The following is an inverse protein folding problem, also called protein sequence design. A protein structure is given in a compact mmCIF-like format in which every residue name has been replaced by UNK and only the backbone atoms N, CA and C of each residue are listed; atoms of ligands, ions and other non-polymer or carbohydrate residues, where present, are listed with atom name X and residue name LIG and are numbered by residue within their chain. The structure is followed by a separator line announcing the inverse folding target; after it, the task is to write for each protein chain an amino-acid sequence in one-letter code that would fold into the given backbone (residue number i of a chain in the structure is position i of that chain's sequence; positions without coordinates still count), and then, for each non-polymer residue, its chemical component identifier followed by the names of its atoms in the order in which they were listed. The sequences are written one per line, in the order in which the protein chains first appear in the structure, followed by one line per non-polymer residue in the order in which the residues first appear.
data_IF_789903876423
#
_entry.id   IF_789903876423
#
_cell.length_a   1.000
_cell.length_b   1.000
_cell.length_c   1.000
_cell.angle_alpha   90.00
_cell.angle_beta   90.00
_cell.angle_gamma   90.00
#
_symmetry.space_group_name_H-M   'P 1'
#
loop_
_entity.id
_entity.type
_entity.pdbx_description
1 polymer ?
#
# COMPACT_ATOMS: atom_id res chain seq x y z
N UNK A 1 6.72 -39.81 -2.03
CA UNK A 1 6.21 -39.02 -3.37
C UNK A 1 5.95 -37.55 -3.02
N UNK A 2 6.56 -36.22 -3.61
CA UNK A 2 6.23 -35.39 -3.22
C UNK A 2 4.74 -34.81 -3.85
N UNK A 3 4.24 -34.09 -3.40
CA UNK A 3 2.83 -34.08 -4.48
C UNK A 3 2.73 -32.91 -4.89
N UNK A 4 1.76 -32.97 -6.14
CA UNK A 4 1.64 -32.21 -7.17
C UNK A 4 0.76 -30.84 -6.80
N UNK A 5 1.37 -29.76 -6.98
CA UNK A 5 0.67 -28.46 -7.34
C UNK A 5 0.00 -27.78 -8.67
N UNK A 6 -1.08 -27.76 -8.80
CA UNK A 6 -1.58 -26.89 -9.95
C UNK A 6 -1.36 -25.53 -9.50
N UNK A 7 -0.67 -24.75 -9.72
CA UNK A 7 -1.08 -23.47 -9.55
C UNK A 7 -2.04 -22.60 -10.54
N UNK A 8 -2.65 -22.03 -10.04
CA UNK A 8 -3.66 -21.30 -10.93
C UNK A 8 -3.89 -19.59 -10.25
N UNK A 9 -3.75 -18.78 -11.46
CA UNK A 9 -3.79 -17.30 -10.73
C UNK A 9 -4.65 -16.79 -11.55
N UNK A 10 -5.36 -15.37 -11.14
CA UNK A 10 -6.16 -15.22 -11.50
C UNK A 10 -7.62 -15.66 -12.07
N UNK A 11 -7.46 -16.43 -11.25
CA UNK A 11 -9.33 -17.57 -11.21
C UNK A 11 -10.28 -16.59 -11.36
N UNK A 12 -10.59 -15.33 -11.09
CA UNK A 12 -11.79 -14.68 -11.18
C UNK A 12 -11.81 -14.13 -12.75
N UNK A 13 -10.81 -14.30 -13.82
CA UNK A 13 -10.41 -13.76 -15.30
C UNK A 13 -11.91 -15.34 -15.57
N UNK A 14 -12.15 -16.39 -15.14
CA UNK A 14 -12.58 -17.58 -15.68
C UNK A 14 -14.36 -17.55 -15.62
N UNK A 15 -14.64 -18.02 -16.78
CA UNK A 15 -16.15 -17.87 -16.86
C UNK A 15 -16.85 -19.06 -15.85
N UNK A 16 -18.15 -18.77 -15.60
CA UNK A 16 -18.56 -19.80 -14.70
C UNK A 16 -18.56 -21.23 -15.15
N UNK A 17 -18.47 -21.48 -16.23
CA UNK A 17 -18.39 -22.81 -16.85
C UNK A 17 -16.84 -23.37 -16.21
N UNK A 18 -16.14 -22.58 -16.47
CA UNK A 18 -14.85 -22.93 -16.38
C UNK A 18 -14.28 -23.09 -15.11
N UNK A 19 -14.97 -22.47 -14.35
CA UNK A 19 -15.04 -22.10 -12.32
C UNK A 19 -15.78 -23.33 -12.28
N UNK A 20 -16.48 -23.84 -12.54
CA UNK A 20 -17.37 -25.01 -11.93
C UNK A 20 -16.35 -26.11 -12.56
N UNK A 21 -15.95 -26.25 -13.49
CA UNK A 21 -15.18 -27.39 -13.76
C UNK A 21 -14.30 -27.89 -12.60
N UNK A 22 -13.30 -26.41 -12.52
CA UNK A 22 -12.21 -26.21 -11.56
C UNK A 22 -12.91 -27.04 -10.04
N UNK A 23 -13.81 -25.86 -9.55
CA UNK A 23 -14.84 -26.84 -8.56
C UNK A 23 -14.84 -28.25 -8.31
N UNK A 24 -15.31 -28.63 -9.55
CA UNK A 24 -15.41 -29.98 -9.79
C UNK A 24 -14.10 -31.00 -9.09
N UNK A 25 -13.34 -30.61 -9.75
CA UNK A 25 -11.74 -31.40 -9.66
C UNK A 25 -11.51 -31.04 -7.89
N UNK A 26 -11.86 -29.60 -7.64
CA UNK A 26 -11.07 -29.53 -5.99
C UNK A 26 -11.97 -30.21 -5.39
N UNK A 27 -13.46 -30.55 -5.23
CA UNK A 27 -14.17 -30.96 -4.69
C UNK A 27 -13.94 -32.84 -5.05
N UNK A 28 -13.64 -33.02 -5.59
CA UNK A 28 -13.65 -35.01 -6.39
C UNK A 28 -12.20 -35.56 -5.91
N UNK A 29 -11.46 -34.22 -5.54
CA UNK A 29 -9.56 -35.06 -5.14
C UNK A 29 -10.19 -35.61 -4.19
N UNK A 30 -9.39 -37.10 -4.42
CA UNK A 30 -9.34 -38.22 -3.57
C UNK A 30 -7.95 -38.10 -2.52
N UNK A 31 -7.05 -37.99 -3.26
CA UNK A 31 -5.92 -38.13 -2.75
C UNK A 31 -5.05 -37.00 -2.62
N UNK A 32 -3.96 -37.22 -1.47
CA UNK A 32 -3.44 -35.80 -0.69
C UNK A 32 -2.01 -35.79 -2.08
N UNK A 33 -1.83 -36.00 -3.15
CA UNK A 33 -0.69 -36.57 -4.24
C UNK A 33 -1.39 -35.19 -5.11
N UNK A 34 -2.39 -34.12 -5.08
CA UNK A 34 -2.68 -33.41 -5.51
C UNK A 34 -3.10 -32.36 -4.83
N UNK A 35 -2.82 -31.23 -5.28
CA UNK A 35 -2.90 -29.91 -4.39
C UNK A 35 -2.95 -28.92 -5.36
N UNK A 36 -4.50 -28.12 -5.32
CA UNK A 36 -4.80 -27.12 -5.90
C UNK A 36 -4.17 -25.55 -5.11
N UNK A 37 -3.50 -24.66 -5.59
CA UNK A 37 -3.14 -22.83 -5.11
C UNK A 37 -4.36 -22.32 -6.61
N UNK A 38 -5.25 -21.82 -6.07
CA UNK A 38 -5.97 -20.83 -6.76
C UNK A 38 -5.73 -19.55 -6.09
N UNK A 39 -5.35 -18.44 -6.69
CA UNK A 39 -5.45 -17.26 -6.79
C UNK A 39 -6.66 -16.16 -7.54
N UNK A 40 -7.44 -15.65 -6.69
CA UNK A 40 -8.56 -15.15 -7.23
C UNK A 40 -8.47 -13.34 -6.36
N UNK A 41 -9.01 -12.84 -7.18
CA UNK A 41 -9.41 -11.03 -6.64
C UNK A 41 -10.85 -11.44 -5.87
N UNK A 42 -11.25 -10.07 -5.67
CA UNK A 42 -12.80 -10.13 -4.57
C UNK A 42 -13.86 -10.89 -5.32
N UNK A 43 -13.69 -11.40 -6.34
CA UNK A 43 -14.77 -11.78 -7.15
C UNK A 43 -14.79 -12.88 -8.07
N UNK A 44 -14.70 -14.14 -7.17
CA UNK A 44 -14.37 -15.51 -7.59
C UNK A 44 -15.77 -15.58 -8.29
N UNK A 45 -16.17 -16.37 -9.70
CA UNK A 45 -17.08 -16.11 -10.26
C UNK A 45 -18.35 -17.15 -9.94
N UNK A 46 -18.02 -18.35 -9.16
CA UNK A 46 -18.83 -19.06 -8.62
C UNK A 46 -18.28 -20.28 -7.85
N UNK A 47 -19.06 -20.35 -6.75
CA UNK A 47 -18.51 -21.87 -5.47
C UNK A 47 -19.25 -23.02 -6.37
N UNK A 48 -19.87 -22.87 -7.81
CA UNK A 48 -21.28 -24.38 -7.72
C UNK A 48 -19.96 -25.13 -8.59
N UNK A 49 -20.35 -26.27 -8.25
CA UNK A 49 -19.55 -27.54 -9.04
C UNK A 49 -20.69 -27.71 -10.71
N UNK A 50 -19.92 -28.55 -11.60
CA UNK A 50 -20.74 -28.99 -12.78
C UNK A 50 -21.93 -29.99 -12.64
N UNK A 51 -22.10 -30.53 -10.83
CA UNK A 51 -22.85 -31.01 -10.25
C UNK A 51 -23.91 -30.30 -9.82
N UNK A 52 -23.63 -29.58 -9.98
CA UNK A 52 -24.66 -28.27 -8.88
C UNK A 52 -24.67 -27.84 -7.51
N UNK A 53 -23.50 -29.18 -6.84
CA UNK A 53 -23.23 -28.71 -5.60
C UNK A 53 -22.45 -27.70 -5.52
N UNK A 54 -22.10 -27.08 -4.31
CA UNK A 54 -21.27 -25.94 -4.14
C UNK A 54 -19.87 -26.89 -3.10
N UNK A 55 -18.55 -26.14 -3.57
CA UNK A 55 -17.54 -26.39 -2.48
C UNK A 55 -17.50 -25.81 -1.57
N UNK A 56 -17.17 -26.02 -0.52
CA UNK A 56 -17.53 -25.19 0.63
C UNK A 56 -16.13 -25.80 1.82
N UNK A 57 -16.44 -24.38 2.67
CA UNK A 57 -14.90 -24.59 3.43
C UNK A 57 -15.36 -24.26 4.95
N UNK A 58 -14.23 -25.04 5.52
CA UNK A 58 -12.84 -25.91 5.64
C UNK A 58 -12.98 -27.42 5.25
N UNK A 59 -13.84 -27.88 4.74
CA UNK A 59 -14.27 -29.00 3.99
C UNK A 59 -13.39 -29.58 2.56
N UNK A 60 -13.73 -28.26 1.15
CA UNK A 60 -13.31 -28.56 0.21
C UNK A 60 -12.36 -27.76 -0.21
N UNK A 61 -11.86 -26.41 0.74
CA UNK A 61 -10.71 -25.78 0.48
C UNK A 61 -10.79 -24.55 1.82
N UNK A 62 -9.62 -23.96 2.01
CA UNK A 62 -9.32 -22.89 2.70
C UNK A 62 -8.78 -22.04 2.17
N UNK A 63 -9.49 -20.93 3.15
CA UNK A 63 -9.12 -19.51 2.47
C UNK A 63 -8.21 -18.96 2.96
N UNK A 64 -7.04 -18.48 2.15
CA UNK A 64 -6.20 -17.26 2.53
C UNK A 64 -6.40 -15.41 2.30
N UNK A 65 -6.87 -15.14 2.57
CA UNK A 65 -6.62 -13.76 3.08
C UNK A 65 -5.54 -12.93 2.54
N UNK A 66 -5.00 -13.06 1.45
CA UNK A 66 -3.51 -12.11 1.48
C UNK A 66 -3.14 -10.79 2.01
N UNK A 67 -4.49 -10.04 1.82
CA UNK A 67 -4.75 -8.89 2.17
C UNK A 67 -4.70 -8.50 3.54
N UNK A 68 -5.08 -9.46 4.52
CA UNK A 68 -5.49 -9.54 5.94
C UNK A 68 -3.66 -9.54 6.46
N UNK A 69 -2.59 -10.73 5.61
CA UNK A 69 -1.52 -10.90 6.11
C UNK A 69 -0.79 -9.61 5.77
N UNK A 70 -1.17 -8.77 4.66
CA UNK A 70 -0.27 -7.67 4.35
C UNK A 70 -0.55 -6.39 5.01
N UNK A 71 -1.77 -6.35 5.46
CA UNK A 71 -2.27 -5.05 6.13
C UNK A 71 -2.85 -4.79 7.47
N UNK A 72 -3.14 -6.20 8.07
CA UNK A 72 -3.77 -6.47 9.27
C UNK A 72 -3.25 -6.14 10.39
N UNK A 73 -1.68 -5.63 10.64
CA UNK A 73 -1.08 -5.24 11.49
C UNK A 73 -0.48 -3.97 11.43
N UNK A 74 -1.41 -2.92 10.78
CA UNK A 74 -0.80 -1.26 10.65
C UNK A 74 0.08 -1.22 9.12
N UNK A 75 0.05 -0.01 8.85
CA UNK A 75 0.76 0.47 8.04
C UNK A 75 2.40 -0.02 8.05
N UNK A 76 2.37 -0.27 9.01
CA UNK A 76 4.37 -0.91 9.36
C UNK A 76 4.80 -2.26 8.52
N UNK A 77 4.07 -3.08 8.63
CA UNK A 77 4.42 -3.99 8.20
C UNK A 77 4.32 -4.27 6.45
N UNK A 78 3.17 -3.64 6.19
CA UNK A 78 3.39 -3.23 4.59
C UNK A 78 4.60 -2.02 4.15
N UNK A 79 4.94 -1.41 4.83
CA UNK A 79 6.02 -0.81 4.61
C UNK A 79 7.29 -0.94 5.14
N UNK A 80 7.65 -2.18 5.62
CA UNK A 80 8.50 -2.80 5.74
C UNK A 80 8.92 -4.03 4.59
N UNK A 81 7.82 -3.85 4.12
CA UNK A 81 7.42 -5.29 3.07
C UNK A 81 8.57 -4.72 1.72
N UNK A 82 7.18 -3.45 1.74
CA UNK A 82 7.69 -2.10 0.69
C UNK A 82 9.40 -2.27 0.51
N UNK A 83 9.83 -1.36 2.09
CA UNK A 83 11.06 -1.11 2.04
C UNK A 83 12.35 -2.55 1.56
N UNK A 84 12.19 -3.45 2.18
CA UNK A 84 12.65 -4.86 1.67
C UNK A 84 12.45 -5.00 0.32
N UNK A 85 11.63 -4.80 -0.76
CA UNK A 85 11.71 -5.21 -1.75
C UNK A 85 12.24 -3.82 -2.86
N UNK A 86 12.24 -3.09 -2.09
CA UNK A 86 13.26 -1.81 -2.86
C UNK A 86 14.85 -1.41 -2.66
N UNK A 87 14.81 -2.18 -1.58
CA UNK A 87 16.69 -1.95 -1.03
C UNK A 87 17.28 -3.57 -1.84
N UNK A 88 16.70 -4.70 -1.60
CA UNK A 88 17.06 -5.75 -2.62
C UNK A 88 16.91 -5.44 -4.36
N UNK A 89 15.97 -4.70 -4.82
CA UNK A 89 16.30 -3.84 -5.95
C UNK A 89 17.40 -3.43 -6.23
N UNK A 90 17.49 -2.37 -5.53
CA UNK A 90 18.12 -1.23 -5.37
C UNK A 90 20.21 -1.57 -5.43
N UNK A 91 20.15 -2.71 -4.20
CA UNK A 91 21.28 -3.46 -4.06
C UNK A 91 22.00 -4.35 -5.40
N UNK A 92 20.72 -4.77 -6.13
CA UNK A 92 21.39 -5.68 -7.33
C UNK A 92 21.80 -4.61 -8.49
N UNK A 93 21.37 -3.64 -8.21
CA UNK A 93 21.51 -1.92 -9.52
C UNK A 93 22.67 -1.76 -9.53
N UNK A 94 22.35 -1.18 -7.51
CA UNK A 94 23.77 -0.07 -7.28
C UNK A 94 24.85 -0.57 -6.22
N UNK A 95 24.74 -1.96 -6.41
CA UNK A 95 25.68 -2.75 -5.89
C UNK A 95 26.24 -2.06 -3.83
N UNK A 96 25.30 -1.30 -3.87
CA UNK A 96 25.61 -0.63 -2.45
C UNK A 96 24.63 -0.63 -1.36
N UNK A 97 24.82 -0.88 -0.50
CA UNK A 97 23.29 -0.78 0.67
C UNK A 97 22.51 0.72 1.43
N UNK A 98 22.53 1.47 -0.46
CA UNK A 98 21.76 2.48 -0.09
C UNK A 98 19.97 2.19 0.40
N UNK A 99 19.78 3.04 1.49
CA UNK A 99 18.34 2.78 2.09
C UNK A 99 17.18 2.87 1.34
N UNK A 100 16.02 2.59 1.52
CA UNK A 100 14.90 3.40 0.56
C UNK A 100 14.50 4.43 0.94
N UNK A 101 15.01 4.68 2.10
CA UNK A 101 14.80 6.56 2.27
C UNK A 101 15.85 7.39 2.08
N UNK A 102 16.54 6.80 1.65
CA UNK A 102 18.13 7.49 1.33
C UNK A 102 17.76 7.74 -0.51
N UNK A 103 17.59 6.54 -0.96
CA UNK A 103 16.76 6.54 -2.49
C UNK A 103 15.82 7.31 -3.18
N UNK A 104 14.68 7.56 -2.12
CA UNK A 104 13.83 8.25 -2.04
C UNK A 104 13.44 9.30 -0.87
N UNK A 105 14.10 10.82 -1.11
CA UNK A 105 14.42 11.47 0.42
C UNK A 105 12.94 12.71 0.24
N UNK A 106 12.85 12.67 1.70
CA UNK A 106 12.02 13.75 2.12
C UNK A 106 12.41 14.62 2.02
N UNK A 107 11.27 15.82 2.12
CA UNK A 107 11.55 17.14 2.22
C UNK A 107 11.35 17.30 3.79
N UNK A 108 13.20 17.26 4.03
CA UNK A 108 12.90 17.36 5.81
C UNK A 108 12.76 19.19 6.35
N UNK A 109 12.84 19.61 5.71
CA UNK A 109 12.38 21.31 6.36
C UNK A 109 10.70 20.97 6.34
N UNK A 110 10.09 20.73 5.60
CA UNK A 110 8.86 20.30 5.56
C UNK A 110 8.54 19.14 6.85
N UNK A 111 9.13 18.54 7.03
CA UNK A 111 8.87 17.15 8.21
C UNK A 111 9.45 17.61 9.30
N UNK A 112 10.44 18.66 9.43
CA UNK A 112 10.79 19.44 10.46
C UNK A 112 9.34 20.22 11.37
N UNK A 113 8.96 21.06 9.90
CA UNK A 113 7.96 22.03 10.62
C UNK A 113 6.72 21.15 10.73
N UNK A 114 6.01 20.23 10.31
CA UNK A 114 4.51 19.24 10.61
C UNK A 114 5.54 19.04 11.91
N UNK A 115 6.30 18.20 12.68
CA UNK A 115 7.18 17.49 13.78
C UNK A 115 6.92 18.94 14.60
N UNK A 116 7.05 20.05 14.42
CA UNK A 116 6.85 20.94 15.11
C UNK A 116 5.17 21.16 16.02
N UNK A 117 4.59 21.19 15.06
CA UNK A 117 3.21 21.55 14.46
C UNK A 117 2.41 20.02 15.57
N UNK A 118 3.07 18.77 15.55
CA UNK A 118 2.25 17.83 16.10
C UNK A 118 2.75 18.09 16.99
N UNK A 119 3.95 18.78 17.73
CA UNK A 119 4.43 18.81 19.11
C UNK A 119 3.15 19.67 19.78
N UNK A 120 2.89 21.05 18.92
CA UNK A 120 2.46 21.76 19.65
C UNK A 120 0.47 21.41 20.04
N UNK A 121 0.37 20.92 19.01
CA UNK A 121 -1.12 20.10 18.95
C UNK A 121 -1.26 19.12 19.77
N UNK A 122 -0.71 18.14 20.22
CA UNK A 122 -0.32 17.53 21.12
C UNK A 122 -0.64 18.26 22.70
N UNK A 123 0.55 19.20 22.35
CA UNK A 123 0.44 19.75 24.09
C UNK A 123 -0.86 20.18 24.50
N UNK A 124 -1.33 20.89 22.99
CA UNK A 124 -2.81 22.39 23.16
C UNK A 124 -4.00 21.34 23.93
N UNK A 125 -3.97 19.91 22.47
CA UNK A 125 -5.23 18.58 22.89
C UNK A 125 -5.07 18.21 24.99
N UNK A 126 -4.27 17.93 25.30
CA UNK A 126 -3.55 17.19 26.23
C UNK A 126 -4.17 18.06 27.36
N UNK A 127 -4.31 19.55 27.29
CA UNK A 127 -4.24 20.31 28.18
C UNK A 127 -6.12 20.63 28.24
N UNK A 128 -6.03 20.76 26.67
CA UNK A 128 -8.22 20.67 26.77
C UNK A 128 -8.62 19.38 27.40
N UNK A 129 -8.16 18.06 26.99
CA UNK A 129 -8.53 16.94 27.63
C UNK A 129 -8.56 16.91 29.28
N UNK A 130 -7.23 17.23 29.92
CA UNK A 130 -7.11 17.61 31.62
C UNK A 130 -8.17 18.60 31.77
N UNK A 131 -8.50 19.73 31.16
CA UNK A 131 -9.89 20.56 31.67
C UNK A 131 -10.93 20.08 31.79
N UNK A 132 -11.65 19.47 30.12
CA UNK A 132 -13.16 19.03 30.03
C UNK A 132 -13.18 17.57 31.01
N UNK A 133 -11.99 16.99 30.91
CA UNK A 133 -12.52 15.05 31.58
C UNK A 133 -11.27 15.24 32.76
N UNK A 134 -11.37 15.96 33.77
CA UNK A 134 -10.39 15.69 34.63
C UNK A 134 -10.18 14.37 35.21
N UNK A 135 -11.08 13.39 35.19
CA UNK A 135 -10.93 12.06 35.52
C UNK A 135 -10.49 10.99 34.65
N UNK A 136 -10.23 11.48 33.77
CA UNK A 136 -9.70 10.44 32.73
C UNK A 136 -7.80 10.25 32.88
N UNK A 137 -7.65 8.33 32.50
CA UNK A 137 -6.47 8.30 33.03
C UNK A 137 -5.39 8.91 32.04
N UNK A 138 -4.53 9.30 32.41
CA UNK A 138 -3.50 10.31 32.08
C UNK A 138 -3.11 9.33 30.70
N UNK A 139 -2.73 8.07 30.62
CA UNK A 139 -2.83 7.31 29.20
C UNK A 139 -3.54 7.33 28.69
N UNK A 140 -4.99 7.70 28.82
CA UNK A 140 -6.17 7.31 27.72
C UNK A 140 -5.78 9.44 27.74
N UNK A 141 -5.61 10.09 28.25
CA UNK A 141 -4.90 11.77 27.77
C UNK A 141 -4.05 11.80 26.89
N UNK A 142 -2.88 11.10 27.07
CA UNK A 142 -1.93 11.37 25.97
C UNK A 142 -2.12 10.15 24.55
N UNK A 143 -2.86 9.44 24.54
CA UNK A 143 -3.07 8.26 23.85
C UNK A 143 -4.00 9.41 22.72
N UNK A 144 -5.02 10.15 23.45
CA UNK A 144 -6.07 10.77 22.27
C UNK A 144 -4.82 12.00 21.74
N UNK A 145 -4.24 12.70 22.36
CA UNK A 145 -3.64 13.64 22.09
C UNK A 145 -2.43 13.62 21.18
N UNK A 146 -1.95 12.21 20.91
CA UNK A 146 -0.85 12.02 19.96
C UNK A 146 -1.82 11.76 18.78
N UNK A 147 -2.92 11.17 18.98
CA UNK A 147 -3.88 10.36 17.68
C UNK A 147 -4.27 11.45 17.38
N UNK A 148 -5.02 12.83 18.07
CA UNK A 148 -5.43 14.47 17.30
C UNK A 148 -4.22 14.89 16.78
N UNK A 149 -3.15 14.70 17.52
CA UNK A 149 -1.73 15.77 16.62
C UNK A 149 -1.15 14.87 15.32
N UNK A 150 -1.10 14.26 15.45
CA UNK A 150 -0.72 13.38 14.17
C UNK A 150 -1.69 13.18 13.26
N UNK A 151 -3.26 13.40 13.52
CA UNK A 151 -4.18 13.84 12.26
C UNK A 151 -4.33 14.76 11.59
N UNK A 152 -4.10 15.90 12.59
CA UNK A 152 -4.27 17.43 12.47
C UNK A 152 -2.84 18.30 11.54
N UNK A 153 -1.89 17.80 12.74
CA UNK A 153 -0.27 18.21 11.92
C UNK A 153 -0.27 18.47 10.30
N UNK A 154 -0.10 17.64 9.71
CA UNK A 154 -0.24 17.89 8.22
C UNK A 154 -1.32 18.77 7.72
N UNK A 155 -2.73 18.68 7.68
CA UNK A 155 -3.66 19.65 7.08
C UNK A 155 -3.42 20.87 7.95
N UNK A 156 -3.21 21.25 9.24
CA UNK A 156 -2.72 22.41 9.59
C UNK A 156 -1.46 23.34 8.72
N UNK A 157 -0.23 22.20 8.62
CA UNK A 157 0.83 22.63 7.59
C UNK A 157 0.06 23.14 6.49
N UNK A 158 -0.90 22.17 5.61
CA UNK A 158 -0.89 22.66 4.50
C UNK A 158 -1.81 23.92 4.31
N UNK A 159 -2.97 24.70 5.68
CA UNK A 159 -3.29 24.97 5.38
C UNK A 159 -3.01 26.69 5.44
N UNK A 160 -1.70 26.39 6.05
CA UNK A 160 -0.91 27.55 6.69
C UNK A 160 0.09 28.01 5.97
N UNK A 161 0.33 27.10 4.81
CA UNK A 161 1.01 27.28 3.60
C UNK A 161 1.24 28.71 2.84
N UNK A 162 2.19 29.59 2.62
CA UNK A 162 1.80 30.71 1.90
C UNK A 162 1.54 29.98 0.11
N UNK A 163 1.19 30.59 -0.31
CA UNK A 163 0.58 30.73 -1.65
C UNK A 163 1.52 30.54 -2.65
N UNK A 164 2.69 30.72 -2.09
CA UNK A 164 3.63 30.61 -3.79
C UNK A 164 4.27 29.12 -3.39
N UNK A 165 4.34 28.65 -1.93
CA UNK A 165 4.89 26.87 -1.86
C UNK A 165 3.86 26.14 -1.67
N UNK A 166 3.94 25.22 -2.57
CA UNK A 166 3.31 23.70 -2.26
C UNK A 166 3.64 22.50 -1.52
N UNK A 167 2.79 21.76 -0.59
CA UNK A 167 2.98 20.71 -0.11
C UNK A 167 3.64 19.57 -0.76
N UNK A 168 5.05 19.20 -0.38
CA UNK A 168 5.92 18.00 -0.97
C UNK A 168 5.43 16.85 -0.45
N UNK A 169 5.02 15.81 -1.85
CA UNK A 169 4.53 14.68 -1.07
C UNK A 169 6.23 13.77 -1.40
N UNK A 170 7.08 14.55 -1.85
CA UNK A 170 8.18 13.67 -1.69
C UNK A 170 8.83 12.77 -0.25
N UNK A 171 9.42 11.73 -0.49
CA UNK A 171 10.08 10.50 0.56
C UNK A 171 9.52 9.22 0.60
N UNK A 172 10.03 8.28 0.89
CA UNK A 172 9.65 6.95 0.73
C UNK A 172 8.83 6.78 1.05
N UNK A 173 7.99 7.17 2.71
CA UNK A 173 7.26 6.79 3.28
C UNK A 173 5.82 7.69 2.94
N UNK A 174 5.52 8.87 2.22
CA UNK A 174 5.03 8.98 1.41
C UNK A 174 4.30 8.29 0.12
N UNK A 175 5.31 7.85 -0.33
CA UNK A 175 4.99 6.89 -1.52
C UNK A 175 4.62 5.48 -1.06
N UNK A 176 4.84 4.64 -0.06
CA UNK A 176 4.44 3.88 1.00
C UNK A 176 1.86 4.02 1.24
N UNK A 177 2.88 5.59 1.58
CA UNK A 177 1.08 5.65 1.69
C UNK A 177 0.34 5.87 0.92
N UNK A 178 0.82 6.54 -0.23
CA UNK A 178 0.09 7.08 -1.85
C UNK A 178 -0.16 5.76 -2.78
N UNK A 179 0.26 4.62 -2.04
CA UNK A 179 0.31 3.12 -2.65
C UNK A 179 -0.77 2.35 -2.45
N UNK A 180 -1.19 2.89 -0.72
CA UNK A 180 -3.01 2.18 -0.18
C UNK A 180 -2.60 0.86 -0.06
N UNK A 181 -1.61 0.60 0.28
CA UNK A 181 -1.43 -0.88 0.49
C UNK A 181 -1.47 -2.09 -0.80
N UNK A 182 -1.04 -1.21 -2.11
CA UNK A 182 -0.76 -2.06 -3.25
C UNK A 182 0.48 -1.67 -3.69
N UNK A 183 0.66 -3.03 -3.88
CA UNK A 183 2.29 -2.46 -3.91
C UNK A 183 2.82 -2.41 -5.49
N UNK A 184 1.96 -2.83 -6.63
CA UNK A 184 1.93 -2.12 -7.97
C UNK A 184 1.91 -0.89 -8.21
N UNK A 185 1.15 -0.24 -7.47
CA UNK A 185 0.89 1.12 -7.41
C UNK A 185 2.08 2.35 -6.99
N UNK A 186 3.17 1.66 -5.78
CA UNK A 186 4.05 1.58 -5.23
C UNK A 186 5.06 1.55 -6.38
N UNK A 187 5.19 0.18 -7.08
CA UNK A 187 6.12 -0.18 -8.17
C UNK A 187 6.50 0.55 -9.55
N UNK A 188 4.75 0.84 -10.22
CA UNK A 188 4.71 1.72 -11.31
C UNK A 188 5.38 3.27 -10.61
N UNK A 189 5.13 3.86 -9.86
CA UNK A 189 5.55 5.04 -9.54
C UNK A 189 6.93 5.36 -9.34
N UNK A 190 7.28 4.37 -8.35
CA UNK A 190 9.19 4.37 -8.52
C UNK A 190 9.41 3.93 -9.86
N UNK A 191 9.35 2.99 -10.79
CA UNK A 191 9.63 3.06 -12.13
C UNK A 191 9.61 4.11 -12.78
N UNK A 192 8.31 5.38 -12.86
CA UNK A 192 8.42 6.47 -13.63
C UNK A 192 9.36 7.73 -13.15
N UNK A 193 9.47 7.48 -11.69
CA UNK A 193 10.66 8.45 -11.09
C UNK A 193 11.81 8.54 -11.52
N UNK A 194 12.15 6.56 -11.77
CA UNK A 194 13.33 6.51 -11.82
C UNK A 194 13.68 6.46 -13.81
N UNK A 195 12.60 6.67 -14.48
CA UNK A 195 12.60 7.11 -15.83
C UNK A 195 13.01 8.18 -16.11
N UNK A 196 12.29 9.11 -15.39
CA UNK A 196 12.62 10.64 -15.31
C UNK A 196 13.82 10.82 -14.86
N UNK A 197 14.48 10.41 -13.57
CA UNK A 197 15.46 10.79 -12.93
C UNK A 197 16.45 9.95 -14.48
N UNK A 198 16.67 8.88 -14.91
CA UNK A 198 17.17 8.50 -16.26
C UNK A 198 17.42 9.99 -17.18
N UNK A 199 16.31 9.68 -17.75
CA UNK A 199 16.07 10.89 -18.70
C UNK A 199 17.15 12.50 -18.05
N UNK A 200 16.10 12.97 -17.10
CA UNK A 200 17.61 14.11 -16.99
C UNK A 200 19.09 14.06 -17.09
N UNK A 201 19.27 13.44 -16.03
CA UNK A 201 20.78 13.06 -15.95
C UNK A 201 21.94 12.38 -16.64
N UNK A 202 20.87 11.08 -17.80
CA UNK A 202 21.73 10.55 -18.90
C UNK A 202 22.50 9.02 -18.56
N UNK A 203 22.43 8.92 -16.89
CA UNK A 203 22.93 7.76 -16.39
C UNK A 203 22.40 7.21 -15.85
N UNK A 204 22.78 5.71 -15.33
CA UNK A 204 22.21 5.53 -14.51
C UNK A 204 22.60 4.86 -12.82
N UNK A 205 23.87 5.79 -13.17
CA UNK A 205 24.31 5.79 -11.47
C UNK A 205 23.76 7.42 -10.76
N UNK A 206 23.03 7.13 -10.58
CA UNK A 206 22.52 8.42 -9.59
C UNK A 206 21.91 7.32 -8.11
N UNK A 207 22.49 8.00 -7.08
CA UNK A 207 22.24 7.32 -5.55
C UNK A 207 20.32 7.80 -5.06
N UNK A 208 19.74 8.83 -5.37
CA UNK A 208 18.38 9.41 -5.21
C UNK A 208 17.60 9.67 -6.00
N UNK A 209 16.65 9.80 -5.75
CA UNK A 209 15.54 10.48 -6.83
C UNK A 209 15.20 11.66 -6.30
N UNK A 210 15.31 12.77 -6.77
CA UNK A 210 15.22 14.27 -6.64
C UNK A 210 13.79 14.70 -6.05
N UNK A 211 13.72 15.06 -5.13
CA UNK A 211 12.16 15.37 -4.65
C UNK A 211 11.25 16.54 -5.55
N UNK A 212 11.90 17.24 -6.52
CA UNK A 212 10.89 17.47 -7.61
C UNK A 212 10.47 16.49 -8.27
N UNK A 213 11.50 15.64 -8.90
CA UNK A 213 10.82 14.22 -9.43
C UNK A 213 9.89 14.00 -8.92
N UNK A 214 9.79 13.49 -7.76
CA UNK A 214 8.98 12.78 -6.91
C UNK A 214 7.52 13.55 -6.52
N UNK A 215 8.17 15.25 -6.63
CA UNK A 215 6.56 15.28 -6.68
C UNK A 215 5.77 15.46 -7.98
N UNK A 216 6.49 15.52 -9.35
CA UNK A 216 5.95 15.83 -10.26
C UNK A 216 5.25 14.80 -10.67
N UNK A 217 5.83 13.57 -10.64
CA UNK A 217 5.16 12.16 -10.75
C UNK A 217 4.76 11.93 -10.22
N UNK A 218 4.30 12.27 -9.05
CA UNK A 218 3.08 12.27 -7.68
C UNK A 218 1.79 12.74 -8.48
N UNK A 219 2.00 13.98 -8.86
CA UNK A 219 0.90 14.77 -9.24
C UNK A 219 0.07 13.92 -10.53
N UNK A 220 0.92 13.91 -11.61
CA UNK A 220 1.03 13.28 -12.69
C UNK A 220 -0.03 11.99 -12.45
N UNK A 221 0.44 11.13 -11.39
CA UNK A 221 0.00 9.60 -11.32
C UNK A 221 -1.61 9.95 -10.78
N UNK A 222 -1.52 11.02 -9.50
CA UNK A 222 -2.84 11.06 -9.57
C UNK A 222 -3.98 11.46 -9.77
N UNK A 223 -3.24 12.70 -10.92
CA UNK A 223 -4.40 13.19 -12.07
C UNK A 223 -4.45 12.26 -13.16
N UNK A 224 -4.04 11.12 -13.12
CA UNK A 224 -4.13 10.06 -14.41
C UNK A 224 -5.25 9.29 -13.98
N UNK A 225 -4.56 8.90 -12.64
CA UNK A 225 -6.04 8.10 -11.62
C UNK A 225 -7.45 8.56 -11.74
N UNK A 226 -7.29 10.08 -11.30
CA UNK A 226 -8.47 10.74 -10.92
C UNK A 226 -9.66 10.70 -12.34
N UNK A 227 -8.72 10.81 -13.67
CA UNK A 227 -9.47 11.05 -15.02
C UNK A 227 -9.69 9.33 -15.09
N UNK A 228 -9.16 8.51 -14.99
CA UNK A 228 -9.30 6.95 -15.33
C UNK A 228 -10.35 6.49 -14.71
N UNK A 229 -10.91 7.00 -13.77
CA UNK A 229 -11.84 6.81 -12.50
C UNK A 229 -13.28 7.39 -13.41
N UNK A 230 -12.70 8.53 -13.71
CA UNK A 230 -14.41 9.26 -13.85
C UNK A 230 -14.67 8.44 -15.24
N UNK A 231 -14.17 8.79 -16.48
CA UNK A 231 -14.06 7.82 -17.43
C UNK A 231 -14.79 6.90 -17.30
N UNK A 232 -14.06 5.39 -16.60
CA UNK A 232 -15.02 4.27 -16.10
C UNK A 232 -16.04 4.81 -15.93
N UNK A 233 -16.66 5.73 -14.72
CA UNK A 233 -17.93 6.03 -14.13
C UNK A 233 -19.12 6.50 -15.64
N UNK A 234 -18.35 7.40 -16.26
CA UNK A 234 -19.68 8.06 -17.43
C UNK A 234 -19.46 7.21 -18.42
N UNK A 235 -18.43 5.97 -18.65
CA UNK A 235 -18.81 5.11 -19.84
C UNK A 235 -19.37 3.81 -19.33
N UNK A 236 -19.85 3.51 -17.71
CA UNK A 236 -20.48 3.08 -17.53
C UNK A 236 -22.15 2.52 -17.42
#
# INVERSE_FOLDING_TARGET
NAPFFFLIDDADELNSSQARILNTWVSFRSNSDLCFKISTQMHYPTYATTRESKIDTPHDYFEITLNQIYTAKGTERYRENVKAIVEKRLKTILGNGTSAEDYFPSNKKQEDFIEKIEKELRHKKAQELLQEQPKLDPKDIDRKAVDFAYRNARPDYMKNLPNKYSYSYSGFNQLVHLSSGIIRNFLDLASKMYSETYKKYGSTEFNYIPQQIQDDEISLFSDNMIFSEFDKIINS
#
